data_IF_250464531651
#
_entry.id   IF_250464531651
#
_cell.length_a   1.000
_cell.length_b   1.000
_cell.length_c   1.000
_cell.angle_alpha   90.00
_cell.angle_beta   90.00
_cell.angle_gamma   90.00
#
_symmetry.space_group_name_H-M   'P 1'
#
loop_
_entity.id
_entity.type
_entity.pdbx_description
1 polymer ?
#
# COMPACT_ATOMS: atom_id res chain seq x y z
N UNK A 1 -0.33 -3.18 23.71
CA UNK A 1 -1.74 -3.51 24.28
C UNK A 1 -3.11 -3.66 23.20
N UNK A 2 -3.35 -4.21 23.13
CA UNK A 2 -4.86 -4.26 22.23
C UNK A 2 -5.37 -4.02 20.84
N UNK A 3 -4.87 -5.48 20.05
CA UNK A 3 -5.27 -4.97 18.63
C UNK A 3 -6.54 -5.18 18.52
N UNK A 4 -7.19 -3.96 18.08
CA UNK A 4 -8.74 -3.69 18.16
C UNK A 4 -8.92 -4.56 16.44
N UNK A 5 -10.76 -4.67 16.38
CA UNK A 5 -10.80 -5.47 15.04
C UNK A 5 -12.42 -4.81 15.50
N UNK A 6 -12.46 -4.31 14.35
CA UNK A 6 -14.10 -3.92 14.11
C UNK A 6 -14.93 -5.47 13.38
N UNK A 7 -16.09 -5.76 13.75
CA UNK A 7 -16.27 -6.78 13.24
C UNK A 7 -17.83 -6.34 11.97
N UNK A 8 -17.57 -6.49 10.59
CA UNK A 8 -18.71 -6.46 9.49
C UNK A 8 -18.97 -7.54 8.92
N UNK A 9 -20.04 -7.91 8.84
CA UNK A 9 -20.25 -9.04 8.14
C UNK A 9 -19.84 -9.49 6.97
N UNK A 10 -19.33 -10.32 6.79
CA UNK A 10 -18.53 -11.16 5.48
C UNK A 10 -19.24 -11.67 4.49
N UNK A 11 -19.31 -10.72 3.20
CA UNK A 11 -19.66 -11.05 2.35
C UNK A 11 -18.86 -11.48 1.20
N UNK A 12 -19.22 -12.81 1.23
CA UNK A 12 -18.01 -13.23 -0.39
C UNK A 12 -17.99 -13.10 -1.31
N UNK A 13 -17.92 -12.49 -2.14
CA UNK A 13 -18.35 -12.37 -3.84
C UNK A 13 -16.76 -12.77 -4.14
N UNK A 14 -16.41 -14.33 -4.25
CA UNK A 14 -15.37 -14.76 -5.41
C UNK A 14 -15.86 -14.45 -6.61
N UNK A 15 -14.75 -13.32 -6.99
CA UNK A 15 -14.65 -13.56 -9.03
C UNK A 15 -12.71 -13.29 -8.56
N UNK A 16 -12.56 -14.83 -8.84
CA UNK A 16 -11.15 -14.39 -9.35
C UNK A 16 -10.92 -14.91 -10.55
N UNK A 17 -10.69 -13.31 -10.79
CA UNK A 17 -9.79 -13.10 -12.12
C UNK A 17 -8.69 -14.05 -12.45
N UNK A 18 -8.13 -14.80 -13.33
CA UNK A 18 -6.80 -15.19 -13.32
C UNK A 18 -5.86 -14.28 -13.96
N UNK A 19 -5.51 -13.19 -13.32
CA UNK A 19 -4.30 -12.45 -13.94
C UNK A 19 -2.85 -12.83 -13.81
N UNK A 20 -2.88 -13.46 -14.80
CA UNK A 20 -1.59 -13.77 -15.73
C UNK A 20 -0.04 -12.59 -15.48
N UNK A 21 0.49 -12.31 -14.49
CA UNK A 21 1.23 -11.23 -14.04
C UNK A 21 2.76 -11.92 -13.98
N UNK A 22 3.09 -12.99 -14.24
CA UNK A 22 4.13 -13.70 -13.06
C UNK A 22 5.53 -13.48 -14.21
N UNK A 23 5.36 -12.83 -15.41
CA UNK A 23 6.56 -12.61 -16.01
C UNK A 23 7.66 -11.65 -16.07
N UNK A 24 8.11 -10.96 -15.17
CA UNK A 24 9.07 -9.62 -14.49
C UNK A 24 9.94 -10.61 -13.56
N UNK A 25 10.20 -11.63 -12.54
CA UNK A 25 11.18 -11.71 -11.99
C UNK A 25 11.60 -13.42 -12.43
N UNK A 26 12.34 -13.93 -13.64
CA UNK A 26 13.06 -14.92 -13.62
C UNK A 26 14.77 -14.39 -14.00
N UNK A 27 15.38 -14.88 -12.87
CA UNK A 27 16.70 -14.56 -13.31
C UNK A 27 17.33 -15.42 -13.90
N UNK A 28 18.13 -14.38 -14.99
CA UNK A 28 18.80 -15.35 -16.40
C UNK A 28 19.80 -16.24 -15.63
N UNK A 29 19.93 -17.48 -16.24
CA UNK A 29 20.05 -18.05 -16.07
C UNK A 29 21.04 -19.47 -16.82
N UNK A 30 21.90 -18.86 -17.99
CA UNK A 30 23.01 -20.18 -18.47
C UNK A 30 22.16 -21.15 -19.32
N UNK A 31 22.22 -20.72 -20.94
CA UNK A 31 22.75 -22.03 -21.73
C UNK A 31 23.24 -23.20 -21.28
N UNK A 32 23.06 -24.37 -21.53
CA UNK A 32 23.36 -25.51 -21.55
C UNK A 32 22.52 -26.46 -22.59
N UNK A 33 24.08 -26.66 -23.39
CA UNK A 33 22.90 -27.65 -24.42
C UNK A 33 23.31 -29.28 -23.70
N UNK A 34 22.05 -29.85 -23.48
CA UNK A 34 22.36 -31.26 -23.94
C UNK A 34 20.82 -32.23 -23.70
N UNK A 35 20.75 -32.63 -25.28
CA UNK A 35 19.23 -33.15 -25.13
C UNK A 35 18.95 -34.47 -24.96
N UNK A 36 18.45 -34.54 -23.25
CA UNK A 36 17.28 -36.13 -23.35
C UNK A 36 17.01 -35.45 -21.92
N UNK A 37 15.75 -36.51 -22.47
CA UNK A 37 14.48 -36.75 -21.24
C UNK A 37 13.60 -35.41 -20.89
N UNK A 38 12.73 -35.57 -21.96
CA UNK A 38 11.41 -35.18 -21.69
C UNK A 38 10.79 -36.18 -20.35
N UNK A 39 10.40 -36.15 -19.17
CA UNK A 39 9.57 -36.27 -18.44
C UNK A 39 8.98 -35.32 -17.86
N UNK A 40 7.68 -35.22 -18.43
CA UNK A 40 6.62 -34.61 -18.59
C UNK A 40 6.10 -34.43 -17.11
N UNK A 41 6.66 -33.60 -15.64
CA UNK A 41 6.43 -32.93 -14.63
C UNK A 41 4.95 -32.28 -14.60
N UNK A 42 3.95 -32.89 -14.34
CA UNK A 42 2.92 -32.62 -14.14
C UNK A 42 2.84 -31.76 -13.01
N UNK A 43 2.88 -30.37 -13.21
CA UNK A 43 3.65 -29.34 -11.82
C UNK A 43 2.25 -29.38 -11.16
N UNK A 44 2.04 -30.11 -10.34
CA UNK A 44 1.55 -29.57 -8.90
C UNK A 44 1.60 -28.35 -8.25
N UNK A 45 0.50 -27.38 -9.00
CA UNK A 45 0.37 -26.41 -8.10
C UNK A 45 0.54 -26.17 -6.91
N UNK A 46 1.45 -26.63 -6.14
CA UNK A 46 1.86 -25.91 -4.73
C UNK A 46 1.75 -24.43 -4.78
N UNK A 47 0.27 -24.22 -4.08
CA UNK A 47 0.00 -23.15 -3.96
C UNK A 47 1.48 -21.63 -3.37
N UNK A 48 2.08 -21.63 -4.22
CA UNK A 48 3.25 -20.38 -3.53
C UNK A 48 2.88 -19.56 -2.24
N UNK A 49 3.31 -19.71 -1.77
CA UNK A 49 2.84 -18.70 -0.08
C UNK A 49 3.97 -18.53 0.37
N UNK A 50 4.39 -17.56 0.48
CA UNK A 50 5.41 -16.78 1.36
C UNK A 50 5.00 -16.99 2.57
N UNK A 51 6.42 -17.22 3.23
CA UNK A 51 6.80 -17.33 4.84
C UNK A 51 6.01 -16.14 5.74
N UNK A 52 6.14 -15.45 6.51
CA UNK A 52 5.67 -14.66 7.75
C UNK A 52 6.67 -14.08 7.92
N UNK A 53 8.55 -14.16 7.94
CA UNK A 53 9.21 -13.55 8.14
C UNK A 53 9.52 -12.61 6.72
N UNK A 54 9.00 -13.58 5.21
CA UNK A 54 9.44 -12.98 4.01
C UNK A 54 8.62 -11.64 4.22
N UNK A 55 7.35 -12.49 4.62
CA UNK A 55 6.02 -11.03 4.39
C UNK A 55 6.41 -9.68 5.42
N UNK A 56 6.74 -10.31 6.70
CA UNK A 56 7.41 -9.20 7.30
C UNK A 56 8.39 -8.11 6.84
N UNK A 57 9.78 -8.94 6.06
CA UNK A 57 10.64 -8.53 5.58
C UNK A 57 10.05 -7.67 4.71
N UNK A 58 9.41 -7.78 3.55
CA UNK A 58 8.62 -6.95 2.77
C UNK A 58 7.86 -5.84 3.12
N UNK A 59 7.40 -5.65 4.50
CA UNK A 59 6.42 -4.85 5.06
C UNK A 59 7.70 -3.69 5.36
N UNK A 60 8.46 -4.21 5.65
CA UNK A 60 9.51 -3.41 6.53
C UNK A 60 10.10 -2.74 5.23
N UNK A 61 10.66 -2.99 4.24
CA UNK A 61 11.29 -2.70 2.94
C UNK A 61 9.89 -1.84 2.53
N UNK A 62 8.99 -2.07 2.13
CA UNK A 62 7.17 -0.71 2.11
C UNK A 62 8.20 0.38 2.91
N UNK A 63 7.74 0.19 3.97
CA UNK A 63 8.20 1.46 4.86
C UNK A 63 9.19 1.88 5.15
N UNK A 64 10.14 1.93 4.76
CA UNK A 64 11.55 2.28 4.96
C UNK A 64 11.78 2.79 3.17
N UNK A 65 11.31 2.23 2.40
CA UNK A 65 11.89 2.84 1.23
C UNK A 65 10.82 3.89 1.07
N UNK A 66 9.85 3.93 1.85
CA UNK A 66 8.77 4.91 1.17
C UNK A 66 9.29 6.40 2.55
N UNK A 67 9.74 6.25 3.81
CA UNK A 67 9.99 7.31 4.25
C UNK A 67 11.47 7.66 3.68
N UNK A 68 12.44 6.35 3.18
CA UNK A 68 13.84 6.90 2.12
C UNK A 68 13.80 8.01 1.07
N UNK A 69 12.39 7.52 0.45
CA UNK A 69 11.59 8.67 -0.67
C UNK A 69 11.43 9.65 -0.35
N UNK A 70 10.38 9.96 1.03
CA UNK A 70 10.41 11.17 1.76
C UNK A 70 11.22 12.09 2.01
N UNK A 71 12.17 11.24 2.54
CA UNK A 71 13.15 12.06 3.22
C UNK A 71 14.12 12.97 1.69
N UNK A 72 14.53 12.09 1.18
CA UNK A 72 15.40 12.52 -0.11
C UNK A 72 14.56 13.52 -1.05
N UNK A 73 13.05 13.20 -1.23
CA UNK A 73 12.42 14.48 -1.38
C UNK A 73 12.58 16.21 -0.94
N UNK A 74 12.52 15.88 0.69
CA UNK A 74 12.80 16.92 1.31
C UNK A 74 14.08 17.22 1.18
N UNK A 75 15.04 16.51 1.23
CA UNK A 75 16.65 17.06 0.82
C UNK A 75 16.61 17.48 -0.23
N UNK A 76 15.58 17.18 -1.60
CA UNK A 76 15.95 18.07 -2.97
C UNK A 76 15.95 19.08 -2.54
N UNK A 77 14.67 19.49 -1.95
CA UNK A 77 14.10 20.82 -2.03
C UNK A 77 14.82 21.57 -1.36
N UNK A 78 15.66 21.13 -0.01
CA UNK A 78 16.23 22.55 0.44
C UNK A 78 17.54 22.37 -0.63
N UNK A 79 18.29 21.39 -1.15
CA UNK A 79 18.93 21.75 -2.04
C UNK A 79 19.02 22.60 -2.90
N UNK A 80 17.54 22.61 -3.72
CA UNK A 80 17.02 24.05 -4.34
C UNK A 80 17.73 25.30 -3.86
N UNK A 81 16.67 25.51 -2.67
CA UNK A 81 16.77 26.59 -2.10
C UNK A 81 18.56 27.01 -1.71
N UNK A 82 19.21 26.01 -1.39
CA UNK A 82 20.96 26.31 -1.44
C UNK A 82 21.44 26.47 -2.82
N UNK A 83 20.86 26.42 -3.92
CA UNK A 83 21.15 26.64 -5.00
C UNK A 83 22.11 25.15 -5.79
N UNK A 84 22.32 24.40 -5.26
CA UNK A 84 23.15 23.14 -5.29
C UNK A 84 22.42 22.18 -6.01
N UNK A 85 22.16 22.21 -7.63
CA UNK A 85 21.34 22.07 -8.59
C UNK A 85 21.81 20.73 -9.12
N UNK A 86 23.13 20.24 -8.66
CA UNK A 86 23.49 18.80 -8.34
C UNK A 86 23.13 18.00 -7.58
N UNK A 87 23.28 18.67 -6.38
CA UNK A 87 22.81 17.66 -5.25
C UNK A 87 21.30 17.44 -5.39
N UNK A 88 20.58 18.74 -5.35
CA UNK A 88 19.09 18.78 -6.24
C UNK A 88 18.90 17.23 -6.97
N UNK A 89 19.48 17.30 -8.26
CA UNK A 89 18.85 16.61 -9.34
C UNK A 89 19.40 14.64 -8.51
N UNK A 90 20.78 14.32 -7.18
CA UNK A 90 20.78 13.35 -7.29
C UNK A 90 19.46 13.29 -6.33
N UNK A 91 19.20 13.85 -5.56
CA UNK A 91 18.05 13.51 -4.05
C UNK A 91 16.98 13.21 -4.97
N UNK A 92 17.06 13.87 -6.10
CA UNK A 92 15.33 13.28 -6.70
C UNK A 92 15.57 12.00 -7.81
N UNK A 93 16.55 11.82 -8.00
CA UNK A 93 16.74 10.25 -8.56
C UNK A 93 16.68 9.38 -7.72
N UNK A 94 16.92 9.96 -6.36
CA UNK A 94 16.96 8.78 -5.07
C UNK A 94 15.59 8.60 -4.58
N UNK A 95 14.59 9.56 -4.64
CA UNK A 95 13.52 9.46 -3.80
C UNK A 95 12.83 8.78 -5.34
N UNK A 96 12.71 9.15 -6.06
CA UNK A 96 11.94 8.35 -7.45
C UNK A 96 12.29 6.79 -7.33
N UNK A 97 13.63 6.29 -7.18
CA UNK A 97 14.13 4.88 -7.22
C UNK A 97 13.40 4.38 -5.59
N UNK A 98 13.90 4.96 -5.02
CA UNK A 98 13.05 4.57 -3.62
C UNK A 98 11.62 4.42 -3.59
N UNK A 99 10.80 5.06 -4.20
CA UNK A 99 9.64 5.00 -4.23
C UNK A 99 9.47 3.83 -5.93
N UNK A 100 9.69 3.46 -6.45
CA UNK A 100 10.01 2.10 -7.11
C UNK A 100 9.96 1.17 -6.22
N UNK A 101 10.82 0.83 -5.34
CA UNK A 101 12.03 -0.27 -4.52
C UNK A 101 9.80 -0.17 -3.31
N UNK A 102 9.92 0.73 -3.05
CA UNK A 102 8.43 0.88 -2.30
C UNK A 102 7.47 0.13 -2.91
N UNK A 103 7.22 0.66 -4.12
CA UNK A 103 5.79 -0.26 -5.47
C UNK A 103 5.93 -1.79 -5.54
N UNK A 104 7.62 -2.04 -5.57
CA UNK A 104 7.69 -3.56 -6.17
C UNK A 104 7.54 -4.21 -4.60
N UNK A 105 7.86 -3.66 -3.52
CA UNK A 105 7.64 -4.47 -2.36
C UNK A 105 6.03 -4.58 -1.95
N UNK A 106 5.24 -3.45 -1.93
CA UNK A 106 3.80 -3.95 -2.47
C UNK A 106 3.24 -4.70 -3.28
N UNK A 107 3.67 -4.64 -5.06
CA UNK A 107 3.13 -5.46 -5.70
C UNK A 107 3.81 -7.41 -5.17
N UNK A 108 4.61 -7.08 -4.51
CA UNK A 108 4.61 -8.88 -3.60
C UNK A 108 3.32 -8.92 -2.74
N UNK A 109 3.22 -7.94 -1.79
CA UNK A 109 2.28 -8.34 -0.93
C UNK A 109 1.20 -8.17 -1.12
N UNK A 110 0.36 -7.26 -2.39
CA UNK A 110 -0.62 -7.78 -2.81
C UNK A 110 -0.83 -9.24 -3.50
N UNK A 111 0.49 -9.61 -4.54
CA UNK A 111 0.18 -11.47 -4.96
C UNK A 111 0.47 -12.20 -4.16
N UNK A 112 0.79 -11.92 -3.09
CA UNK A 112 1.40 -13.56 -2.24
C UNK A 112 0.71 -13.28 -0.80
N UNK A 113 0.23 -12.29 -0.01
CA UNK A 113 -0.46 -11.75 0.87
C UNK A 113 -1.49 -10.99 0.73
N UNK A 114 -2.17 -10.21 -0.23
CA UNK A 114 -3.20 -9.74 -0.70
C UNK A 114 -4.39 -9.15 0.34
N UNK A 115 -3.21 -8.31 1.47
CA UNK A 115 -3.57 -7.78 2.76
C UNK A 115 -2.27 -6.32 3.06
N UNK A 116 -2.93 -5.39 3.34
CA UNK A 116 -2.72 -4.10 3.29
C UNK A 116 -1.45 -3.72 4.09
N UNK A 117 -0.74 -3.64 4.42
CA UNK A 117 0.29 -3.66 5.09
C UNK A 117 0.02 -2.71 6.57
N UNK A 118 -0.92 -1.68 6.29
CA UNK A 118 -1.20 -0.68 7.17
C UNK A 118 -2.17 -1.27 8.45
N UNK A 119 -3.16 -1.71 7.90
CA UNK A 119 -4.34 -2.12 8.30
C UNK A 119 -4.73 -3.69 8.29
N UNK A 120 -3.75 -4.28 7.57
CA UNK A 120 -4.34 -5.66 7.61
C UNK A 120 -5.31 -6.49 6.95
N UNK A 121 -6.24 -4.79 6.57
CA UNK A 121 -7.16 -5.46 5.21
C UNK A 121 -7.17 -6.02 3.85
N UNK A 122 -8.19 -6.37 3.15
CA UNK A 122 -7.88 -7.21 2.03
C UNK A 122 -7.54 -6.05 1.08
N UNK A 123 -6.77 -6.12 0.20
CA UNK A 123 -6.30 -5.20 -0.95
C UNK A 123 -6.47 -5.63 -2.26
N UNK A 124 -5.61 -5.24 -3.37
CA UNK A 124 -5.63 -5.28 -4.89
C UNK A 124 -6.68 -4.48 -5.30
N UNK A 125 -8.11 -4.84 -5.45
CA UNK A 125 -9.55 -4.43 -6.00
C UNK A 125 -9.48 -2.70 -5.64
N UNK A 126 -9.53 -1.75 -6.30
CA UNK A 126 -10.36 -0.55 -5.99
C UNK A 126 -10.84 -0.30 -4.96
N UNK A 127 -12.09 -0.99 -4.81
CA UNK A 127 -12.97 -1.31 -3.98
C UNK A 127 -12.18 -1.72 -2.25
N UNK A 128 -11.20 -2.76 -2.42
CA UNK A 128 -10.97 -3.36 -1.07
C UNK A 128 -9.89 -2.31 -0.33
N UNK A 129 -9.27 -1.82 -1.33
CA UNK A 129 -7.99 -0.40 -1.41
C UNK A 129 -8.72 1.03 -1.04
N UNK A 130 -10.04 1.15 -1.05
CA UNK A 130 -11.11 2.10 -0.49
C UNK A 130 -10.89 2.11 0.98
N UNK A 131 -11.45 0.72 1.14
CA UNK A 131 -11.72 0.18 2.75
C UNK A 131 -10.76 0.05 3.48
N UNK A 132 -9.57 -0.15 3.26
CA UNK A 132 -8.99 -0.45 3.94
C UNK A 132 -8.17 1.36 3.96
N UNK A 133 -7.95 2.28 3.11
CA UNK A 133 -7.57 3.45 3.12
C UNK A 133 -8.88 4.12 4.01
N UNK A 134 -10.08 3.41 4.07
CA UNK A 134 -10.85 4.54 5.31
C UNK A 134 -10.92 4.15 6.72
N UNK A 135 -10.35 2.74 6.75
CA UNK A 135 -10.03 2.63 7.74
C UNK A 135 -8.87 2.95 8.90
N UNK A 136 -7.62 3.20 7.86
CA UNK A 136 -6.47 4.10 8.20
C UNK A 136 -6.87 5.39 8.60
N UNK A 137 -7.39 5.88 7.96
CA UNK A 137 -7.91 7.61 8.07
C UNK A 137 -9.17 7.78 9.46
N UNK A 138 -9.70 7.00 9.44
CA UNK A 138 -10.73 6.79 10.27
C UNK A 138 -9.63 6.64 11.72
N UNK A 139 -8.80 5.53 11.99
CA UNK A 139 -8.24 5.52 12.97
C UNK A 139 -7.21 6.80 13.22
N UNK A 140 -6.74 7.44 12.80
CA UNK A 140 -5.78 8.16 12.49
C UNK A 140 -6.50 9.68 13.17
N UNK A 141 -7.90 10.07 12.24
CA UNK A 141 -8.69 11.12 12.53
C UNK A 141 -9.08 11.07 13.97
N UNK A 142 -10.11 10.03 14.63
CA UNK A 142 -10.66 9.36 15.56
C UNK A 142 -9.68 9.36 17.00
N UNK A 143 -8.40 9.06 16.60
CA UNK A 143 -7.71 8.09 17.69
C UNK A 143 -6.06 8.60 17.98
N UNK A 144 -5.30 8.47 16.29
CA UNK A 144 -3.80 8.66 16.65
C UNK A 144 -3.65 10.09 17.12
N UNK A 145 -4.27 10.63 15.90
CA UNK A 145 -4.14 12.50 16.03
C UNK A 145 -4.41 13.03 17.14
N UNK A 146 -5.39 12.95 17.37
CA UNK A 146 -6.39 13.37 18.86
C UNK A 146 -5.05 13.09 20.16
N UNK A 147 -4.43 11.50 20.51
CA UNK A 147 -3.54 11.20 21.46
C UNK A 147 -2.29 12.35 20.70
N UNK A 148 -1.87 12.29 20.12
CA UNK A 148 -0.47 12.67 19.87
C UNK A 148 -0.88 14.47 20.25
N UNK A 149 -1.52 15.18 19.78
CA UNK A 149 -2.18 16.41 20.05
C UNK A 149 -2.26 16.63 21.49
N UNK A 150 -2.84 15.79 22.22
CA UNK A 150 -3.17 15.93 23.49
C UNK A 150 -1.89 15.50 24.43
N UNK A 151 -1.31 14.84 23.77
CA UNK A 151 0.67 14.66 24.68
C UNK A 151 1.37 15.92 24.77
N UNK A 152 1.21 15.92 23.10
CA UNK A 152 2.01 17.75 22.89
C UNK A 152 1.32 18.51 23.56
N UNK A 153 -0.02 18.92 23.91
CA UNK A 153 -0.29 20.21 25.05
C UNK A 153 0.24 19.97 25.93
N UNK A 154 0.15 18.50 26.83
CA UNK A 154 0.29 18.17 28.15
C UNK A 154 2.04 18.45 28.81
N UNK A 155 3.11 18.63 27.29
CA UNK A 155 4.30 18.46 27.26
C UNK A 155 4.65 20.31 27.21
N UNK A 156 3.50 21.12 27.04
CA UNK A 156 4.09 22.72 26.42
C UNK A 156 4.10 22.61 25.46
N UNK A 157 4.63 21.86 24.32
CA UNK A 157 4.92 22.11 22.69
C UNK A 157 3.66 22.86 21.97
N UNK A 158 3.21 23.73 22.52
CA UNK A 158 1.55 24.47 21.80
C UNK A 158 1.88 24.18 20.03
N UNK A 159 3.25 24.36 19.34
CA UNK A 159 3.37 24.27 17.98
C UNK A 159 3.36 23.01 17.34
N UNK A 160 3.60 22.18 18.08
CA UNK A 160 3.79 20.82 17.64
C UNK A 160 1.83 20.36 18.02
N UNK A 161 1.21 20.42 18.86
CA UNK A 161 0.41 19.98 18.72
C UNK A 161 -1.18 20.41 17.93
N UNK A 162 -0.67 22.02 17.37
CA UNK A 162 -1.38 22.42 16.39
C UNK A 162 -0.95 21.88 15.48
N UNK A 163 0.36 21.48 14.81
CA UNK A 163 0.62 20.81 13.47
C UNK A 163 -0.64 19.22 13.94
N UNK A 164 -0.38 18.89 14.96
CA UNK A 164 -0.81 17.10 14.87
C UNK A 164 -2.41 17.40 14.59
N UNK A 165 -3.45 18.63 15.38
CA UNK A 165 -4.53 18.92 15.04
C UNK A 165 -4.80 19.21 13.13
N UNK A 166 -4.00 20.25 12.89
CA UNK A 166 -4.03 20.11 11.23
C UNK A 166 -3.68 18.61 10.80
N UNK A 167 -3.12 17.65 11.37
CA UNK A 167 -3.07 16.69 10.65
C UNK A 167 -4.49 16.05 10.30
N UNK A 168 -4.85 15.58 12.10
CA UNK A 168 -6.51 15.28 12.39
C UNK A 168 -7.73 15.91 11.33
N UNK A 169 -7.43 17.04 11.49
CA UNK A 169 -8.64 17.87 10.10
C UNK A 169 -8.33 17.78 8.89
N UNK A 170 -7.13 17.21 8.05
CA UNK A 170 -6.94 16.95 6.59
C UNK A 170 -7.17 15.52 6.84
N UNK A 171 -7.15 14.58 7.67
CA UNK A 171 -7.83 13.13 7.58
C UNK A 171 -8.70 12.57 7.67
N UNK A 172 -9.72 13.74 8.77
CA UNK A 172 -11.27 13.94 8.59
C UNK A 172 -12.09 13.97 6.78
N UNK A 173 -10.98 15.23 6.66
CA UNK A 173 -11.46 15.48 4.83
C UNK A 173 -11.31 14.33 3.89
N UNK A 174 -10.16 13.63 4.07
CA UNK A 174 -9.98 12.66 3.51
C UNK A 174 -11.01 11.23 3.65
N UNK A 175 -11.43 11.09 5.38
CA UNK A 175 -12.58 9.86 5.30
C UNK A 175 -13.69 10.58 4.66
N UNK A 176 -13.73 11.92 4.89
CA UNK A 176 -15.53 12.22 3.79
C UNK A 176 -15.18 11.87 2.64
N UNK A 177 -14.25 12.21 1.82
CA UNK A 177 -14.02 12.17 0.47
C UNK A 177 -13.54 10.45 -0.21
N UNK A 178 -13.09 9.38 0.75
CA UNK A 178 -12.82 8.37 0.52
C UNK A 178 -14.09 7.64 0.43
N UNK A 179 -15.18 7.73 1.52
CA UNK A 179 -16.89 7.63 1.42
C UNK A 179 -17.80 7.96 0.25
N UNK A 180 -17.08 8.65 -0.07
CA UNK A 180 -18.13 9.45 -1.35
C UNK A 180 -17.84 8.47 -2.62
N UNK A 181 -16.28 8.51 -2.58
CA UNK A 181 -15.72 7.63 -3.88
C UNK A 181 -16.17 6.15 -3.63
N UNK A 182 -16.24 5.84 -2.37
CA UNK A 182 -17.18 4.11 -2.41
C UNK A 182 -18.39 4.50 -2.67
N UNK A 183 -19.40 5.15 -2.76
CA UNK A 183 -20.53 5.06 -2.78
C UNK A 183 -20.93 5.06 -4.41
N UNK A 184 -19.49 6.35 -4.36
CA UNK A 184 -19.34 5.96 -6.78
C UNK A 184 -18.89 4.88 -7.27
N UNK A 185 -17.77 4.11 -6.70
CA UNK A 185 -17.70 2.75 -7.01
C UNK A 185 -18.91 1.74 -6.86
N UNK A 186 -19.67 2.13 -5.46
CA UNK A 186 -20.50 1.01 -5.80
C UNK A 186 -22.20 0.74 -6.50
N UNK A 187 -22.30 2.45 -6.41
CA UNK A 187 -22.95 2.68 -8.19
C UNK A 187 -22.89 2.04 -9.55
N UNK A 188 -21.01 2.35 -9.78
CA UNK A 188 -20.49 1.73 -10.97
C UNK A 188 -20.56 0.62 -10.92
N UNK A 189 -20.29 -0.35 -10.29
CA UNK A 189 -20.28 -2.09 -10.17
C UNK A 189 -21.70 -2.75 -10.13
N UNK A 190 -23.20 -1.97 -10.03
CA UNK A 190 -24.46 -1.84 -9.86
C UNK A 190 -24.74 -1.94 -11.28
N UNK A 191 -24.75 -0.48 -12.03
CA UNK A 191 -24.98 -0.47 -13.09
C UNK A 191 -24.39 -1.35 -14.23
N UNK A 192 -23.09 -2.16 -14.05
CA UNK A 192 -22.00 -2.64 -15.08
C UNK A 192 -23.27 -4.41 -14.87
N UNK A 193 -23.62 -4.98 -13.44
CA UNK A 193 -24.25 -5.69 -13.28
C UNK A 193 -25.70 -5.86 -13.89
N UNK A 194 -26.84 -4.64 -14.26
CA UNK A 194 -27.80 -4.09 -15.32
C UNK A 194 -27.41 -4.39 -16.67
N UNK A 195 -26.35 -4.31 -17.07
CA UNK A 195 -26.08 -3.98 -18.44
C UNK A 195 -25.79 -5.43 -19.07
N UNK A 196 -25.45 -6.45 -17.65
CA UNK A 196 -25.07 -7.92 -18.30
C UNK A 196 -25.93 -9.20 -18.15
N UNK A 197 -27.23 -8.55 -17.72
CA UNK A 197 -28.36 -9.19 -17.25
C UNK A 197 -29.75 -8.88 -18.20
N UNK A 198 -29.37 -8.08 -19.19
CA UNK A 198 -30.14 -7.64 -20.60
C UNK A 198 -29.68 -8.22 -21.56
N UNK A 199 -28.76 -8.68 -21.51
CA UNK A 199 -28.48 -9.62 -22.70
C UNK A 199 -28.66 -11.63 -23.03
#
# INVERSE_FOLDING_TARGET
>A
TGSWKPSLPAMMIANRVTRSLVYRLRPSSRRLTSTSQFQTQQASSENFSLTEDSAAALRQIFFEKGASSARYSYFAERADEEGNLQASALFRSLAKSDLRHAHQAMDAIDCYVGQDPTTSEAMGSTTDNLQASLISEMHDSEKTLPEYSSNAKSLGEDDVADLFDGFGAASQRRVSTIQEQINLETQRMNGQKEEFQVE
#
